data_IF_800999016648
#
_entry.id   IF_800999016648
#
_cell.length_a   1.000
_cell.length_b   1.000
_cell.length_c   1.000
_cell.angle_alpha   90.00
_cell.angle_beta   90.00
_cell.angle_gamma   90.00
#
_symmetry.space_group_name_H-M   'P 1'
#
loop_
_entity.id
_entity.type
_entity.pdbx_description
1 polymer ?
#
# COMPACT_ATOMS: atom_id res chain seq x y z
N UNK A 1 10.54 -6.16 -7.07
CA UNK A 1 8.99 -6.90 -6.56
C UNK A 1 8.24 -7.08 -7.64
N UNK A 2 7.57 -8.00 -7.12
CA UNK A 2 6.35 -8.75 -7.78
C UNK A 2 5.18 -8.59 -6.95
N UNK A 3 4.19 -8.11 -7.34
CA UNK A 3 2.59 -8.14 -6.47
C UNK A 3 1.79 -9.01 -7.61
N UNK A 4 0.93 -9.92 -7.00
CA UNK A 4 0.04 -10.51 -6.99
C UNK A 4 -1.06 -10.40 -6.45
N UNK A 5 -2.33 -10.13 -6.88
CA UNK A 5 -3.38 -9.99 -5.89
C UNK A 5 -4.53 -10.91 -6.84
N UNK A 6 -5.65 -11.24 -5.88
CA UNK A 6 -6.98 -12.10 -5.95
C UNK A 6 -7.99 -11.32 -5.48
N UNK A 7 -8.71 -10.44 -6.08
CA UNK A 7 -9.58 -9.58 -5.95
C UNK A 7 -10.99 -10.13 -6.19
N UNK A 8 -11.39 -11.44 -6.45
CA UNK A 8 -12.44 -11.99 -6.84
C UNK A 8 -12.84 -12.72 -6.04
N UNK A 9 -12.36 -12.96 -4.96
CA UNK A 9 -12.45 -13.97 -3.99
C UNK A 9 -12.82 -13.02 -2.88
N UNK A 10 -13.67 -13.19 -1.85
CA UNK A 10 -14.38 -12.97 -0.30
C UNK A 10 -14.16 -14.12 0.65
N UNK A 11 -12.76 -13.83 1.73
CA UNK A 11 -11.99 -11.96 1.64
C UNK A 11 -10.93 -11.99 0.54
N UNK A 12 -10.61 -10.71 -0.17
CA UNK A 12 -9.52 -10.64 -1.43
C UNK A 12 -8.68 -10.63 -0.08
N UNK A 13 -7.68 -10.88 -1.54
CA UNK A 13 -6.13 -11.01 -0.78
C UNK A 13 -4.88 -10.95 -1.63
N UNK A 14 -3.70 -10.83 -1.47
CA UNK A 14 -2.38 -10.54 -1.90
C UNK A 14 -1.28 -11.39 -1.51
N UNK A 15 -0.64 -11.72 -2.69
CA UNK A 15 0.93 -12.28 -2.59
C UNK A 15 2.32 -11.19 -3.14
N UNK A 16 2.99 -11.26 -2.47
CA UNK A 16 3.88 -10.38 -3.11
C UNK A 16 5.26 -11.57 -2.81
N UNK A 17 6.47 -10.93 -4.01
CA UNK A 17 7.82 -11.23 -3.66
C UNK A 17 8.92 -9.94 -3.87
N UNK A 18 10.08 -9.93 -3.10
CA UNK A 18 11.18 -9.32 -3.58
C UNK A 18 12.82 -10.16 -3.29
N UNK A 19 13.59 -9.37 -3.62
CA UNK A 19 14.79 -9.79 -2.93
C UNK A 19 15.83 -8.47 -2.47
N UNK A 20 16.22 -8.63 -1.67
CA UNK A 20 17.70 -7.55 -0.97
C UNK A 20 18.76 -8.79 -0.29
N UNK A 21 19.38 -8.31 -1.37
CA UNK A 21 20.80 -9.36 -0.18
C UNK A 21 21.14 -10.18 -1.02
N UNK A 22 20.11 -11.03 -1.59
CA UNK A 22 20.52 -12.52 -1.70
C UNK A 22 19.49 -13.29 -1.67
N UNK A 23 18.59 -12.54 -0.74
CA UNK A 23 17.37 -12.53 0.30
C UNK A 23 16.05 -12.63 -0.60
N UNK A 24 15.21 -13.41 -0.80
CA UNK A 24 14.03 -13.50 -1.24
C UNK A 24 13.03 -13.79 -0.08
N UNK A 25 11.90 -12.68 -0.15
CA UNK A 25 11.19 -12.49 0.48
C UNK A 25 9.89 -12.44 0.17
N UNK A 26 8.77 -13.34 0.41
CA UNK A 26 7.84 -13.71 0.31
C UNK A 26 6.34 -13.19 1.23
N UNK A 27 5.49 -12.41 1.28
CA UNK A 27 4.95 -11.82 1.39
C UNK A 27 3.39 -12.30 1.42
N UNK A 28 2.29 -12.36 2.01
CA UNK A 28 1.20 -12.93 1.87
C UNK A 28 0.21 -12.68 2.67
N UNK A 29 -1.26 -12.71 2.52
CA UNK A 29 -2.39 -11.94 3.44
C UNK A 29 -3.47 -11.94 3.13
N UNK A 30 -4.71 -11.63 3.28
CA UNK A 30 -5.89 -11.17 3.33
C UNK A 30 -5.59 -9.54 3.35
N UNK A 31 -6.37 -9.06 2.09
CA UNK A 31 -6.02 -7.69 1.82
C UNK A 31 -6.77 -6.68 2.74
N UNK A 32 -5.69 -5.88 3.26
CA UNK A 32 -5.68 -4.83 4.38
C UNK A 32 -5.22 -5.61 5.97
N UNK A 33 -4.80 -6.40 5.79
CA UNK A 33 -4.03 -7.08 6.31
C UNK A 33 -2.24 -6.97 6.84
N UNK A 34 -1.85 -7.17 7.77
CA UNK A 34 -0.61 -7.43 7.36
C UNK A 34 0.20 -8.95 6.94
N UNK A 35 -0.37 -9.82 6.98
CA UNK A 35 -0.49 -10.66 6.87
C UNK A 35 0.72 -11.50 7.44
N UNK A 36 1.59 -12.58 6.44
CA UNK A 36 2.60 -13.27 6.93
C UNK A 36 3.43 -13.54 5.76
N UNK A 37 4.84 -13.47 6.62
CA UNK A 37 5.93 -13.32 5.33
C UNK A 37 6.91 -14.64 5.95
N UNK A 38 7.90 -15.04 4.87
CA UNK A 38 8.94 -15.91 4.80
C UNK A 38 10.13 -15.18 3.67
N UNK A 39 10.99 -15.62 4.31
CA UNK A 39 12.38 -15.36 3.45
C UNK A 39 13.33 -16.86 3.42
N UNK A 40 13.79 -16.60 1.89
CA UNK A 40 14.47 -18.20 1.20
C UNK A 40 15.97 -17.32 0.89
N UNK A 41 16.75 -17.82 1.48
CA UNK A 41 18.66 -17.98 0.86
C UNK A 41 18.42 -19.36 -0.19
N UNK A 42 19.39 -18.95 -1.08
CA UNK A 42 19.58 -20.11 -2.05
C UNK A 42 20.69 -20.77 -1.07
N UNK A 43 21.09 -22.09 -1.48
CA UNK A 43 21.18 -23.16 -0.79
C UNK A 43 22.59 -23.79 -1.95
N UNK A 44 23.05 -25.08 -1.78
CA UNK A 44 24.29 -25.62 -2.62
C UNK A 44 23.44 -26.43 -3.26
N UNK A 45 22.46 -26.87 -2.84
CA UNK A 45 21.30 -27.72 -3.39
C UNK A 45 20.28 -27.35 -4.49
N UNK A 46 19.81 -25.91 -3.69
CA UNK A 46 18.55 -25.19 -4.36
C UNK A 46 18.69 -23.60 -4.27
N UNK A 47 18.63 -23.18 -5.56
CA UNK A 47 18.28 -22.05 -5.63
C UNK A 47 17.21 -21.38 -5.27
N UNK A 48 16.74 -20.24 -4.82
CA UNK A 48 16.03 -19.25 -4.22
C UNK A 48 15.21 -19.21 -5.11
N UNK A 49 16.06 -18.63 -6.33
CA UNK A 49 15.03 -17.88 -7.77
C UNK A 49 14.19 -18.85 -8.41
N UNK A 50 14.46 -20.05 -8.16
CA UNK A 50 13.91 -21.12 -8.87
C UNK A 50 12.40 -21.56 -7.98
N UNK A 51 12.74 -21.45 -6.63
CA UNK A 51 11.71 -21.72 -5.69
C UNK A 51 10.62 -20.29 -6.12
N UNK A 52 11.11 -19.62 -5.95
CA UNK A 52 10.07 -18.21 -6.21
C UNK A 52 9.58 -18.35 -7.73
N UNK A 53 10.26 -19.12 -8.80
CA UNK A 53 9.43 -19.03 -10.01
C UNK A 53 8.21 -19.86 -9.94
N UNK A 54 8.44 -21.45 -9.06
CA UNK A 54 7.66 -21.83 -9.35
C UNK A 54 6.48 -21.27 -8.61
N UNK A 55 6.87 -21.06 -7.62
CA UNK A 55 5.75 -20.43 -6.42
C UNK A 55 4.56 -19.28 -7.62
N UNK A 56 5.22 -18.41 -7.79
CA UNK A 56 4.88 -17.54 -9.21
C UNK A 56 3.55 -18.02 -9.95
N UNK A 57 4.35 -19.02 -10.62
CA UNK A 57 3.09 -19.90 -11.52
C UNK A 57 2.50 -20.51 -10.18
N UNK A 58 2.19 -21.09 -9.45
CA UNK A 58 1.46 -21.58 -8.97
C UNK A 58 0.41 -21.06 -8.21
N UNK A 59 0.77 -19.50 -8.02
CA UNK A 59 -0.49 -18.78 -7.70
C UNK A 59 -1.20 -18.08 -8.71
N UNK A 60 -0.83 -18.05 -9.74
CA UNK A 60 -1.19 -17.65 -11.31
C UNK A 60 -2.29 -18.73 -11.71
N UNK A 61 -1.66 -19.96 -11.35
CA UNK A 61 -2.52 -20.69 -11.29
C UNK A 61 -3.75 -21.39 -10.74
N UNK A 62 -3.56 -20.82 -9.44
CA UNK A 62 -4.54 -20.22 -8.57
C UNK A 62 -5.43 -19.16 -8.38
N UNK A 63 -5.58 -17.95 -9.64
CA UNK A 63 -5.71 -17.07 -10.56
C UNK A 63 -5.33 -15.63 -9.56
N UNK A 64 -4.21 -15.75 -9.10
CA UNK A 64 -3.65 -14.52 -8.55
C UNK A 64 -3.54 -13.65 -9.76
N UNK A 65 -3.65 -12.44 -9.93
CA UNK A 65 -2.82 -11.04 -11.32
C UNK A 65 -2.79 -10.26 -10.72
N UNK A 66 -1.86 -9.79 -11.41
CA UNK A 66 -1.06 -8.11 -11.02
C UNK A 66 -2.30 -7.02 -11.42
N UNK A 67 -2.13 -6.46 -10.31
CA UNK A 67 -3.34 -4.58 -10.78
C UNK A 67 -2.68 -3.90 -12.04
N UNK A 68 -2.82 -3.50 -12.71
CA UNK A 68 -2.14 -2.38 -13.97
C UNK A 68 -2.14 -1.34 -13.00
N UNK A 69 -1.13 0.06 -13.10
CA UNK A 69 -0.71 1.30 -12.77
C UNK A 69 -2.57 1.49 -13.10
N UNK A 70 -3.22 1.80 -14.13
CA UNK A 70 -4.27 2.69 -14.27
C UNK A 70 -5.89 2.19 -13.46
N UNK A 71 -5.09 0.83 -13.08
CA UNK A 71 -6.27 -0.03 -12.36
C UNK A 71 -6.56 0.40 -10.86
N UNK A 72 -5.26 1.31 -10.47
CA UNK A 72 -5.06 1.96 -9.13
C UNK A 72 -6.32 2.71 -9.32
N UNK A 73 -7.31 3.04 -7.66
CA UNK A 73 -7.61 4.07 -7.55
C UNK A 73 -7.05 5.12 -6.98
N UNK A 74 -7.49 6.21 -6.97
CA UNK A 74 -6.54 7.58 -6.55
C UNK A 74 -7.31 7.81 -4.83
N UNK A 75 -6.63 7.24 -4.02
CA UNK A 75 -7.20 8.07 -2.19
C UNK A 75 -6.62 9.08 -1.74
N UNK A 76 -7.07 10.23 -1.37
CA UNK A 76 -6.74 11.44 -1.11
C UNK A 76 -6.97 11.29 0.43
N UNK A 77 -6.12 11.68 1.43
CA UNK A 77 -6.19 12.66 2.49
C UNK A 77 -5.71 13.59 2.73
N UNK A 78 -6.99 14.41 3.05
CA UNK A 78 -7.15 16.05 3.30
C UNK A 78 -7.15 16.44 4.43
N UNK A 79 -6.08 17.28 5.16
CA UNK A 79 -6.42 18.37 5.79
C UNK A 79 -6.33 19.70 6.27
N UNK A 80 -6.90 20.49 6.53
CA UNK A 80 -6.97 22.09 6.58
C UNK A 80 -5.70 22.86 6.94
N UNK A 81 -5.50 23.28 6.58
CA UNK A 81 -3.82 24.10 6.84
C UNK A 81 -4.31 25.89 6.75
N UNK A 82 -3.50 26.63 7.16
CA UNK A 82 -3.21 27.94 7.03
C UNK A 82 -3.18 28.19 6.04
N UNK A 83 -3.81 29.18 4.92
CA UNK A 83 -2.87 29.58 3.57
C UNK A 83 -2.04 28.59 2.51
N UNK A 84 -0.87 29.02 2.61
CA UNK A 84 0.15 27.90 1.79
C UNK A 84 0.88 26.64 2.81
N UNK A 85 -0.05 26.69 3.98
CA UNK A 85 0.94 26.31 5.33
C UNK A 85 2.28 26.30 5.46
N UNK A 86 2.49 25.99 6.10
CA UNK A 86 3.84 26.17 7.24
C UNK A 86 5.10 24.84 7.04
N UNK A 87 6.36 25.37 7.57
CA UNK A 87 7.02 24.37 7.25
C UNK A 87 7.01 22.88 8.10
N UNK A 88 5.99 23.28 9.70
CA UNK A 88 5.57 22.44 10.08
C UNK A 88 4.40 21.11 9.50
N UNK A 89 3.85 22.11 8.75
CA UNK A 89 2.79 21.62 7.51
C UNK A 89 3.31 20.34 7.07
N UNK A 90 4.52 20.71 6.26
CA UNK A 90 5.70 20.22 5.21
C UNK A 90 6.14 19.06 5.45
N UNK A 91 6.88 19.65 7.23
CA UNK A 91 7.04 18.12 7.86
C UNK A 91 5.97 17.03 8.07
N UNK A 92 5.09 17.26 8.62
CA UNK A 92 3.87 16.59 9.04
C UNK A 92 3.01 15.52 7.65
N UNK A 93 3.69 16.78 6.85
CA UNK A 93 2.91 15.63 5.20
C UNK A 93 3.90 14.74 4.98
N UNK A 94 5.13 14.84 4.92
CA UNK A 94 6.46 14.05 4.83
C UNK A 94 5.68 12.57 5.73
N UNK A 95 5.85 13.09 7.15
CA UNK A 95 5.63 12.11 8.15
C UNK A 95 4.59 10.92 8.10
N UNK A 96 3.59 11.50 7.17
CA UNK A 96 2.06 10.99 6.86
C UNK A 96 2.31 10.26 5.89
N UNK A 97 3.43 10.88 4.58
CA UNK A 97 3.77 9.93 3.62
C UNK A 97 4.55 8.67 3.63
N UNK A 98 5.55 8.66 4.64
CA UNK A 98 6.16 7.59 5.02
C UNK A 98 5.21 6.53 5.73
N UNK A 99 4.28 7.09 6.80
CA UNK A 99 2.78 6.13 7.32
C UNK A 99 2.87 5.60 6.46
N UNK A 100 2.05 6.29 5.59
CA UNK A 100 0.95 5.13 4.37
C UNK A 100 1.71 4.58 3.52
N UNK A 101 2.91 4.61 2.91
CA UNK A 101 4.02 3.72 2.31
C UNK A 101 3.98 2.44 3.35
N UNK A 102 4.60 2.66 4.72
CA UNK A 102 4.57 1.47 5.24
C UNK A 102 3.37 0.87 5.80
N UNK A 103 1.86 1.81 6.19
CA UNK A 103 0.45 0.78 6.35
C UNK A 103 0.24 0.06 4.91
N UNK A 104 0.06 0.99 3.56
CA UNK A 104 -0.34 0.50 2.62
C UNK A 104 0.26 -0.68 2.04
N UNK A 105 1.71 -0.40 2.36
CA UNK A 105 2.84 -1.47 1.67
C UNK A 105 2.63 -3.15 2.71
N UNK A 106 2.63 -2.73 3.73
CA UNK A 106 2.88 -4.15 4.68
C UNK A 106 0.97 -4.91 4.63
N UNK A 107 0.22 -4.18 4.64
CA UNK A 107 -1.20 -5.28 4.21
C UNK A 107 -1.94 -4.68 2.81
N UNK A 108 -0.71 -5.29 1.97
CA UNK A 108 -0.91 -5.56 0.38
C UNK A 108 -1.78 -4.37 -0.89
N UNK A 109 -2.25 -3.03 0.07
CA UNK A 109 -3.25 -1.88 -0.14
C UNK A 109 -2.54 -1.18 -1.09
N UNK A 110 -1.36 -0.98 -1.71
CA UNK A 110 -0.76 -0.27 -2.26
C UNK A 110 -0.05 1.06 -1.82
N UNK A 111 0.46 1.86 -2.21
CA UNK A 111 1.74 3.26 -1.81
C UNK A 111 1.29 4.61 -1.86
N UNK A 112 2.31 4.96 -1.19
CA UNK A 112 2.08 6.34 -1.15
C UNK A 112 2.64 7.51 -2.66
N UNK A 113 2.10 7.68 -2.86
CA UNK A 113 2.30 8.59 -4.95
C UNK A 113 2.72 9.94 -4.36
N UNK A 114 2.69 10.69 -3.40
CA UNK A 114 3.49 11.80 -3.07
C UNK A 114 2.04 13.20 -2.08
N UNK A 115 2.43 14.29 -2.27
CA UNK A 115 0.93 14.94 -1.57
C UNK A 115 1.44 16.15 -2.52
N UNK A 116 0.22 17.03 -2.07
CA UNK A 116 0.19 18.57 -2.07
C UNK A 116 -0.05 19.77 -1.20
N UNK A 117 0.24 20.75 -1.14
CA UNK A 117 -0.22 21.53 -0.15
C UNK A 117 -0.20 23.11 -0.70
N UNK A 118 -1.62 23.79 -0.67
CA UNK A 118 -1.85 25.52 -0.88
C UNK A 118 -3.31 25.84 -0.70
N UNK A 119 -3.97 26.61 -0.91
CA UNK A 119 -4.96 26.91 -0.75
C UNK A 119 -6.20 26.89 0.40
N UNK A 120 -5.44 27.26 1.51
CA UNK A 120 -5.81 26.40 2.96
C UNK A 120 -5.87 24.50 2.63
N UNK A 121 -5.47 23.93 2.06
CA UNK A 121 -5.13 22.63 1.76
C UNK A 121 -4.19 21.61 2.09
N UNK A 122 -3.64 20.32 2.84
CA UNK A 122 -3.00 19.55 2.75
C UNK A 122 -3.34 18.20 2.12
N UNK A 123 -3.06 17.78 1.12
CA UNK A 123 -3.14 16.33 0.87
C UNK A 123 -2.21 15.19 0.55
N UNK A 124 -2.54 13.89 0.93
CA UNK A 124 -1.39 12.82 0.82
C UNK A 124 -2.28 12.44 -0.08
N UNK A 125 -1.68 12.15 -1.23
CA UNK A 125 -2.09 10.92 -2.35
C UNK A 125 -1.74 8.96 -2.39
N UNK A 126 -2.63 8.45 -2.07
CA UNK A 126 -2.10 7.21 -2.05
C UNK A 126 -2.79 6.34 -3.62
N UNK A 127 -1.75 4.97 -4.03
CA UNK A 127 -2.76 4.55 -5.10
C UNK A 127 -2.86 3.36 -4.41
N UNK A 128 -4.56 3.10 -4.69
CA UNK A 128 -4.89 1.54 -3.84
C UNK A 128 -5.19 0.56 -4.64
N UNK A 129 -5.26 -0.33 -4.65
CA UNK A 129 -6.35 -1.55 -5.49
C UNK A 129 -7.56 -1.96 -4.99
N UNK A 130 -7.72 -1.14 -3.76
CA UNK A 130 -9.17 -0.92 -3.27
C UNK A 130 -9.11 -0.46 -2.36
N UNK A 131 -10.33 0.75 -2.77
CA UNK A 131 -10.56 2.11 -2.09
C UNK A 131 -11.15 1.59 -0.55
N UNK A 132 -12.47 0.89 -0.94
CA UNK A 132 -13.05 1.17 0.60
C UNK A 132 -12.38 0.23 1.81
N UNK A 133 -11.19 -0.91 1.32
CA UNK A 133 -10.57 -1.40 2.36
C UNK A 133 -9.80 -0.58 2.78
N UNK A 134 -9.07 0.30 1.95
CA UNK A 134 -7.86 1.14 2.19
C UNK A 134 -8.36 2.26 3.23
N UNK A 135 -9.52 2.95 3.05
CA UNK A 135 -10.78 3.84 3.56
C UNK A 135 -10.12 3.39 4.96
N UNK A 136 -10.25 2.20 5.26
CA UNK A 136 -10.66 1.44 6.65
C UNK A 136 -9.42 1.84 7.15
N UNK A 137 -8.64 1.04 6.66
CA UNK A 137 -7.07 0.65 7.08
C UNK A 137 -6.79 1.89 7.53
N UNK A 138 -6.62 3.22 6.72
CA UNK A 138 -6.07 4.17 6.88
C UNK A 138 -6.98 4.76 8.55
N UNK A 139 -8.15 4.52 8.11
CA UNK A 139 -8.76 5.69 9.63
C UNK A 139 -8.70 4.85 10.63
N UNK A 140 -8.06 3.27 10.81
CA UNK A 140 -8.11 2.82 12.04
C UNK A 140 -6.33 2.86 12.27
N UNK A 141 -5.40 3.07 11.46
CA UNK A 141 -4.15 3.54 11.08
C UNK A 141 -4.05 4.89 11.66
N UNK A 142 -4.98 5.62 11.71
CA UNK A 142 -4.36 7.22 11.98
C UNK A 142 -4.96 7.76 13.27
N UNK A 143 -6.21 6.62 13.85
CA UNK A 143 -7.00 6.94 14.88
C UNK A 143 -5.49 6.83 16.12
N UNK A 144 -6.01 8.35 17.18
CA UNK A 144 -5.39 8.54 17.91
C UNK A 144 -3.99 9.25 18.14
N UNK A 145 -3.14 9.05 16.64
CA UNK A 145 -2.32 10.34 16.30
C UNK A 145 -2.11 11.22 15.71
N UNK A 146 -1.01 11.87 15.77
CA UNK A 146 -0.95 13.38 15.23
C UNK A 146 -1.87 13.63 13.97
N UNK A 147 -2.32 12.24 13.04
CA UNK A 147 -2.77 12.71 11.71
C UNK A 147 -4.34 12.26 12.00
N UNK A 148 -4.90 12.28 13.22
CA UNK A 148 -6.41 11.74 13.38
C UNK A 148 -7.28 12.97 13.08
N UNK A 149 -6.71 14.15 13.02
CA UNK A 149 -7.37 15.56 12.53
C UNK A 149 -7.42 15.74 10.97
N UNK A 150 -7.09 14.79 10.28
CA UNK A 150 -8.08 14.76 9.16
C UNK A 150 -9.19 15.59 8.94
N UNK A 151 -9.48 15.81 7.57
CA UNK A 151 -10.68 16.64 7.10
C UNK A 151 -11.73 15.38 6.45
N UNK A 152 -10.83 14.95 5.62
CA UNK A 152 -11.79 13.66 4.94
C UNK A 152 -11.03 12.67 4.02
N UNK A 153 -11.16 11.38 3.56
CA UNK A 153 -10.24 10.77 2.90
C UNK A 153 -11.86 10.07 1.94
N UNK A 154 -11.34 10.79 0.47
CA UNK A 154 -11.83 10.17 -0.71
C UNK A 154 -11.14 10.36 -1.89
N UNK A 155 -12.17 9.37 -3.01
CA UNK A 155 -11.54 9.29 -4.17
C UNK A 155 -11.78 10.40 -5.35
N UNK A 156 -10.51 10.51 -5.68
CA UNK A 156 -10.53 11.45 -6.68
C UNK A 156 -10.92 11.48 -7.59
N UNK A 157 -11.40 10.27 -8.17
CA UNK A 157 -12.63 10.04 -9.35
C UNK A 157 -13.88 10.22 -9.35
N UNK A 158 -13.68 10.25 -8.06
CA UNK A 158 -15.78 10.01 -7.58
C UNK A 158 -16.03 11.54 -7.31
N UNK A 159 -15.27 12.44 -6.42
CA UNK A 159 -15.63 13.62 -6.09
C UNK A 159 -15.46 14.90 -7.12
N UNK A 160 -15.17 14.39 -8.34
CA UNK A 160 -14.82 15.81 -9.36
C UNK A 160 -16.53 15.79 -9.59
#
# INVERSE_FOLDING_TARGET
MLKLYKLTDNPKSYWETWENGGIHTIHWGVLGTRGESKELKSTLLRKASSVIKKLIDEKTAEGYAPVEFDDHQILLIEFTVNGMGCDEDVEKRYRLQDRMDETLGWTGLGNCDGGSMGSGKMEVCCLVVDFDIAKRVIEEDLKGTEFDNFTRIYDENVES
#
